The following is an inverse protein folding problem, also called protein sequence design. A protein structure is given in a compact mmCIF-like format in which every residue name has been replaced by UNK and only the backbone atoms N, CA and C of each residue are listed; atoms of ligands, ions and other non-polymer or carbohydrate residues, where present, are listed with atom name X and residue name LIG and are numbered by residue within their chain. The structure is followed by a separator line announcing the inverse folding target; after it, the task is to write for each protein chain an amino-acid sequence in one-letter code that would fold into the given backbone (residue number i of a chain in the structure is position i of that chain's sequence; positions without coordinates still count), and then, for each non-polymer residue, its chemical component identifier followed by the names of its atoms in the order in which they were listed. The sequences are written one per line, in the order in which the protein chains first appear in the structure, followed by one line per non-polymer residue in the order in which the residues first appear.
data_IF_107660530848
#
_entry.id   IF_107660530848
#
_cell.length_a   1.000
_cell.length_b   1.000
_cell.length_c   1.000
_cell.angle_alpha   90.00
_cell.angle_beta   90.00
_cell.angle_gamma   90.00
#
_symmetry.space_group_name_H-M   'P 1'
#
loop_
_entity.id
_entity.type
_entity.pdbx_description
1 polymer ?
#
# COMPACT_ATOMS: atom_id res chain seq x y z
N UNK A 1 -8.94 -8.42 -32.33
CA UNK A 1 -9.63 -9.07 -31.52
C UNK A 1 -8.80 -8.58 -29.78
N UNK A 2 -9.87 -8.34 -29.34
CA UNK A 2 -9.06 -7.82 -27.84
C UNK A 2 -8.65 -8.81 -27.18
N UNK A 3 -8.02 -9.32 -26.64
CA UNK A 3 -7.75 -10.19 -25.60
C UNK A 3 -8.65 -10.10 -24.46
N UNK A 4 -9.73 -10.87 -23.83
CA UNK A 4 -10.74 -11.10 -22.89
C UNK A 4 -9.67 -10.97 -21.52
N UNK A 5 -10.23 -10.49 -20.86
CA UNK A 5 -9.20 -10.41 -19.46
C UNK A 5 -9.82 -11.67 -18.78
N UNK A 6 -8.89 -12.42 -19.22
CA UNK A 6 -9.61 -14.16 -18.20
C UNK A 6 -8.56 -14.83 -17.28
N UNK A 7 -7.21 -13.78 -16.65
CA UNK A 7 -6.77 -14.32 -15.28
C UNK A 7 -6.18 -12.89 -15.00
N UNK A 8 -6.64 -12.39 -13.64
CA UNK A 8 -6.08 -11.68 -12.85
C UNK A 8 -4.30 -12.29 -12.89
N UNK A 9 -3.61 -11.16 -13.19
CA UNK A 9 -1.68 -11.12 -13.09
C UNK A 9 -1.26 -11.12 -11.43
N UNK A 10 -2.17 -9.87 -10.72
CA UNK A 10 -2.33 -9.51 -9.57
C UNK A 10 -2.06 -10.61 -8.62
N UNK A 11 -1.21 -10.97 -7.54
CA UNK A 11 -1.00 -11.93 -6.33
C UNK A 11 -1.44 -10.73 -5.25
N UNK A 12 -2.90 -11.53 -4.65
CA UNK A 12 -3.70 -10.59 -4.26
C UNK A 12 -3.04 -11.06 -2.60
N UNK A 13 -2.58 -12.04 -1.92
CA UNK A 13 -2.12 -12.62 -1.05
C UNK A 13 -0.66 -11.96 -0.55
N UNK A 14 0.04 -11.40 -1.58
CA UNK A 14 1.04 -10.80 -0.86
C UNK A 14 0.85 -9.54 -1.10
N UNK A 15 -0.08 -8.33 -2.02
CA UNK A 15 -0.70 -7.11 -1.62
C UNK A 15 -1.24 -6.90 -0.02
N UNK A 16 -1.89 -7.95 -0.01
CA UNK A 16 -2.87 -8.00 1.61
C UNK A 16 -1.87 -7.81 2.82
N UNK A 17 -0.49 -8.40 2.75
CA UNK A 17 0.23 -8.33 3.36
C UNK A 17 1.13 -7.18 3.73
N UNK A 18 1.12 -6.21 2.32
CA UNK A 18 1.64 -4.64 2.61
C UNK A 18 0.63 -3.49 3.06
N UNK A 19 -0.89 -4.20 2.95
CA UNK A 19 -1.69 -3.26 3.66
C UNK A 19 -1.48 -2.62 5.20
N UNK A 20 -1.49 -1.76 5.22
CA UNK A 20 -1.65 -1.02 6.55
C UNK A 20 -2.94 -1.52 6.63
N UNK A 21 -3.40 -1.41 8.33
CA UNK A 21 -4.25 -1.88 8.86
C UNK A 21 -5.50 -1.04 9.10
N UNK A 22 -5.23 0.40 8.87
CA UNK A 22 -6.47 1.28 8.53
C UNK A 22 -6.90 1.44 7.45
N UNK A 23 -6.02 0.86 6.28
CA UNK A 23 -5.91 0.25 4.59
C UNK A 23 -7.01 -0.57 4.29
N UNK A 24 -6.91 -1.60 5.31
CA UNK A 24 -7.62 -2.88 5.36
C UNK A 24 -8.97 -3.09 4.15
N UNK A 25 -9.71 -2.16 4.95
CA UNK A 25 -10.91 -1.62 4.59
C UNK A 25 -11.15 -1.93 3.59
N UNK A 26 -10.34 -0.34 2.74
CA UNK A 26 -10.54 -0.26 1.21
C UNK A 26 -9.97 -0.85 0.36
N UNK A 27 -8.95 -1.57 0.81
CA UNK A 27 -8.40 -3.04 0.31
C UNK A 27 -9.58 -4.12 -0.33
N UNK A 28 -10.26 -4.13 0.55
CA UNK A 28 -11.29 -5.93 0.64
C UNK A 28 -12.37 -4.88 -0.46
N UNK A 29 -13.02 -3.80 0.03
CA UNK A 29 -13.48 -3.39 -1.06
C UNK A 29 -12.96 -2.99 -2.34
N UNK A 30 -12.13 -2.91 -2.83
CA UNK A 30 -11.44 -3.00 -4.13
C UNK A 30 -11.58 -4.59 -5.11
N UNK A 31 -11.04 -5.40 -4.01
CA UNK A 31 -10.61 -6.64 -4.23
C UNK A 31 -12.04 -7.23 -4.57
N UNK A 32 -13.29 -6.97 -3.82
CA UNK A 32 -14.48 -7.46 -3.92
C UNK A 32 -15.40 -6.83 -5.22
N UNK A 33 -15.02 -5.74 -5.73
CA UNK A 33 -15.17 -5.36 -6.73
C UNK A 33 -14.86 -6.02 -7.84
N UNK A 34 -13.31 -5.72 -7.58
CA UNK A 34 -12.30 -6.82 -8.58
C UNK A 34 -12.73 -8.23 -9.21
N UNK A 35 -12.98 -9.00 -7.91
CA UNK A 35 -13.35 -9.92 -8.36
C UNK A 35 -14.93 -10.04 -8.71
N UNK A 36 -16.16 -9.40 -8.11
CA UNK A 36 -17.14 -9.15 -8.72
C UNK A 36 -17.04 -9.20 -10.51
N UNK A 37 -16.25 -8.43 -10.99
CA UNK A 37 -16.04 -7.64 -12.10
C UNK A 37 -15.31 -8.90 -13.01
N UNK A 38 -14.57 -9.89 -12.33
CA UNK A 38 -14.08 -10.78 -13.56
C UNK A 38 -15.20 -12.53 -13.04
N UNK A 39 -15.88 -12.46 -12.22
CA UNK A 39 -16.43 -13.13 -12.17
C UNK A 39 -17.97 -12.82 -13.61
N UNK A 40 -18.25 -11.62 -14.03
CA UNK A 40 -19.39 -11.19 -14.24
C UNK A 40 -18.51 -11.33 -16.41
N UNK A 41 -17.51 -11.13 -16.05
CA UNK A 41 -16.82 -11.11 -17.70
C UNK A 41 -16.92 -12.82 -18.16
N UNK A 42 -16.33 -13.34 -16.77
CA UNK A 42 -16.18 -15.14 -17.18
C UNK A 42 -17.73 -16.09 -17.12
N UNK A 43 -18.64 -14.93 -16.70
CA UNK A 43 -20.33 -15.53 -16.71
C UNK A 43 -20.75 -15.12 -18.61
N UNK A 44 -20.15 -13.94 -18.89
CA UNK A 44 -20.82 -13.98 -20.52
C UNK A 44 -20.32 -14.56 -21.46
N UNK A 45 -20.82 -14.89 -22.38
CA UNK A 45 -20.07 -15.82 -23.51
C UNK A 45 -19.24 -14.94 -24.36
N UNK A 46 -18.25 -15.86 -24.79
CA UNK A 46 -17.30 -15.28 -25.66
C UNK A 46 -18.09 -14.78 -27.06
N UNK A 47 -18.62 -15.33 -27.27
CA UNK A 47 -19.51 -14.71 -28.82
C UNK A 47 -20.92 -14.54 -28.24
N UNK A 48 -21.79 -14.38 -29.21
CA UNK A 48 -23.11 -13.72 -29.22
C UNK A 48 -23.89 -15.33 -29.45
N UNK A 49 -24.70 -15.91 -29.13
CA UNK A 49 -24.93 -17.20 -29.04
C UNK A 49 -25.94 -17.20 -30.81
N UNK A 50 -25.07 -18.05 -31.16
CA UNK A 50 -25.70 -18.25 -32.89
C UNK A 50 -27.78 -18.36 -32.91
N UNK A 51 -27.96 -17.05 -33.92
CA UNK A 51 -28.99 -17.56 -34.25
C UNK A 51 -29.53 -18.44 -35.16
N UNK A 52 -30.12 -19.12 -35.17
CA UNK A 52 -30.99 -20.02 -36.12
C UNK A 52 -31.92 -19.41 -36.92
N UNK A 53 -31.59 -18.67 -38.03
CA UNK A 53 -32.18 -18.45 -39.13
C UNK A 53 -33.04 -18.97 -39.89
N UNK A 54 -33.15 -20.54 -40.08
CA UNK A 54 -33.08 -21.38 -41.05
C UNK A 54 -34.43 -21.42 -39.91
N UNK A 55 -34.57 -21.59 -38.40
CA UNK A 55 -35.95 -22.13 -37.96
C UNK A 55 -36.77 -20.75 -38.59
N UNK A 56 -36.08 -19.62 -38.11
CA UNK A 56 -37.19 -18.72 -38.02
C UNK A 56 -37.73 -18.32 -39.33
N UNK A 57 -37.16 -18.72 -40.76
CA UNK A 57 -37.14 -18.17 -41.92
C UNK A 57 -38.54 -19.70 -42.30
N UNK A 58 -38.72 -20.68 -41.17
CA UNK A 58 -39.64 -21.29 -41.68
C UNK A 58 -41.21 -21.27 -40.88
N UNK A 59 -40.64 -20.37 -40.12
CA UNK A 59 -41.97 -19.86 -39.13
C UNK A 59 -42.54 -18.99 -39.58
N UNK A 60 -42.19 -18.33 -40.20
CA UNK A 60 -41.92 -16.32 -40.77
C UNK A 60 -42.48 -16.79 -42.01
N UNK A 61 -44.34 -16.18 -42.37
CA UNK A 61 -44.88 -15.88 -43.78
C UNK A 61 -44.49 -15.14 -44.92
N UNK A 62 -43.70 -14.05 -44.10
CA UNK A 62 -43.21 -13.01 -44.90
C UNK A 62 -42.18 -13.00 -45.82
N UNK A 63 -41.66 -13.52 -47.12
CA UNK A 63 -41.06 -14.03 -47.78
C UNK A 63 -39.62 -12.51 -47.98
N UNK A 64 -38.43 -12.34 -46.95
CA UNK A 64 -37.57 -11.66 -47.34
C UNK A 64 -37.41 -10.86 -46.11
N UNK A 65 -38.25 -11.13 -45.18
CA UNK A 65 -38.02 -10.35 -43.90
C UNK A 65 -36.87 -10.93 -42.65
N UNK A 66 -36.73 -12.47 -42.93
CA UNK A 66 -35.56 -12.86 -42.17
C UNK A 66 -34.37 -12.37 -42.59
N UNK A 67 -34.13 -12.40 -44.04
CA UNK A 67 -32.69 -11.86 -44.59
C UNK A 67 -32.51 -10.87 -44.48
N UNK A 68 -33.01 -9.58 -44.56
CA UNK A 68 -33.29 -8.38 -43.87
C UNK A 68 -32.39 -8.14 -43.04
N UNK A 69 -33.16 -9.05 -41.96
CA UNK A 69 -32.97 -8.99 -40.57
C UNK A 69 -31.54 -9.71 -40.01
N UNK A 70 -30.82 -10.65 -40.98
CA UNK A 70 -29.54 -11.47 -41.09
C UNK A 70 -28.47 -10.49 -41.44
N UNK A 71 -28.68 -9.80 -42.46
CA UNK A 71 -27.82 -8.91 -42.76
C UNK A 71 -27.84 -7.75 -42.06
N UNK A 72 -28.84 -7.13 -41.31
CA UNK A 72 -28.69 -5.75 -40.63
C UNK A 72 -27.81 -6.18 -39.32
N UNK A 73 -28.24 -7.56 -38.95
CA UNK A 73 -27.53 -8.21 -37.83
C UNK A 73 -25.66 -8.64 -37.79
N UNK A 74 -25.46 -9.04 -38.89
CA UNK A 74 -24.06 -9.37 -39.60
C UNK A 74 -23.28 -8.15 -40.07
N UNK A 75 -24.26 -6.81 -40.39
CA UNK A 75 -23.39 -5.75 -40.35
C UNK A 75 -23.07 -5.07 -38.85
N UNK A 76 -23.59 -5.49 -38.05
CA UNK A 76 -24.14 -4.49 -36.74
C UNK A 76 -22.47 -5.14 -35.78
N UNK A 77 -21.74 -3.91 -36.02
CA UNK A 77 -20.10 -4.43 -35.08
C UNK A 77 -20.50 -3.43 -33.95
N UNK A 78 -20.82 -4.08 -32.35
CA UNK A 78 -20.52 -3.68 -31.47
C UNK A 78 -19.27 -3.27 -31.19
N UNK A 79 -18.72 -1.75 -31.47
CA UNK A 79 -17.71 -1.35 -30.82
C UNK A 79 -17.15 -1.22 -29.31
N UNK A 80 -15.82 -1.61 -29.22
CA UNK A 80 -15.51 -1.82 -27.98
C UNK A 80 -15.12 -0.31 -27.57
N UNK A 81 -15.56 -0.44 -25.82
CA UNK A 81 -15.72 0.89 -24.42
C UNK A 81 -14.22 1.48 -25.22
N UNK A 82 -14.36 2.90 -25.48
CA UNK A 82 -12.83 3.38 -25.47
C UNK A 82 -12.56 3.43 -23.83
N UNK A 83 -10.78 3.29 -23.91
CA UNK A 83 -10.49 3.96 -22.68
C UNK A 83 -10.30 5.05 -22.00
N UNK A 84 -11.12 5.74 -21.08
CA UNK A 84 -10.96 6.93 -20.83
C UNK A 84 -9.75 7.08 -19.09
N UNK A 85 -9.87 6.24 -18.16
CA UNK A 85 -9.36 6.03 -17.16
C UNK A 85 -7.78 5.59 -17.25
N UNK A 86 -7.09 4.92 -17.94
CA UNK A 86 -5.63 4.61 -18.06
C UNK A 86 -5.01 6.04 -18.11
N UNK A 87 -5.11 6.77 -18.48
CA UNK A 87 -4.14 8.62 -18.22
C UNK A 87 -4.08 9.16 -16.75
N UNK A 88 -5.84 9.08 -16.24
CA UNK A 88 -5.64 9.44 -14.85
C UNK A 88 -4.79 8.84 -13.82
N UNK A 89 -4.99 7.12 -14.14
CA UNK A 89 -4.33 6.46 -13.16
C UNK A 89 -2.76 6.25 -13.34
N UNK A 90 -2.09 6.51 -14.63
CA UNK A 90 -0.57 7.19 -14.91
C UNK A 90 -0.25 8.27 -14.00
N UNK A 91 -1.46 9.36 -14.07
CA UNK A 91 -0.92 10.51 -13.54
C UNK A 91 -0.31 10.33 -12.14
N UNK A 92 -1.70 9.62 -11.52
CA UNK A 92 -1.90 9.52 -9.97
C UNK A 92 -0.56 8.86 -9.82
N UNK A 93 0.08 7.75 -10.41
CA UNK A 93 1.17 6.84 -10.40
C UNK A 93 2.72 7.83 -9.92
N UNK A 94 2.64 8.85 -10.92
CA UNK A 94 3.83 9.72 -11.42
C UNK A 94 3.84 10.54 -9.95
N UNK A 95 2.19 11.00 -9.31
CA UNK A 95 2.54 11.89 -8.23
C UNK A 95 3.05 10.87 -7.08
N UNK A 96 2.88 10.13 -6.98
CA UNK A 96 3.26 9.30 -5.65
C UNK A 96 4.73 8.76 -5.63
N UNK A 97 5.10 8.66 -7.00
CA UNK A 97 6.53 7.76 -7.44
C UNK A 97 7.64 8.96 -6.19
N UNK A 98 7.88 10.05 -6.93
CA UNK A 98 8.34 11.12 -5.71
C UNK A 98 8.38 10.71 -3.67
N UNK A 99 6.90 10.48 -3.64
CA UNK A 99 6.79 10.24 -2.13
C UNK A 99 7.42 9.08 -1.64
N UNK A 100 7.39 7.97 -2.25
CA UNK A 100 7.53 7.17 -2.48
C UNK A 100 9.28 6.66 -1.76
N UNK A 101 10.10 8.08 -2.86
CA UNK A 101 11.64 7.63 -2.80
C UNK A 101 11.71 8.43 -1.55
N UNK A 102 11.09 9.76 -1.50
CA UNK A 102 11.25 10.27 -0.03
C UNK A 102 11.38 9.99 1.09
N UNK A 103 10.23 8.95 1.47
CA UNK A 103 9.70 7.89 2.21
C UNK A 103 10.94 6.58 2.64
N UNK A 104 11.49 6.21 1.27
CA UNK A 104 12.53 5.46 0.96
C UNK A 104 14.13 5.89 2.10
N UNK A 105 14.55 7.01 1.67
CA UNK A 105 15.56 7.45 1.67
C UNK A 105 15.51 8.19 3.15
N UNK A 106 14.34 8.89 3.66
CA UNK A 106 13.82 8.89 5.02
C UNK A 106 13.62 8.04 6.11
N UNK A 107 13.41 6.46 5.73
CA UNK A 107 13.47 5.23 6.80
C UNK A 107 15.14 4.94 6.27
N UNK A 108 16.00 5.16 5.41
CA UNK A 108 17.09 4.52 5.19
C UNK A 108 18.31 4.86 6.22
N UNK A 109 17.65 6.32 6.08
CA UNK A 109 19.00 7.70 7.24
C UNK A 109 18.06 6.74 8.76
N UNK A 110 16.94 6.77 8.70
CA UNK A 110 16.64 6.27 10.29
C UNK A 110 16.86 5.12 10.81
N UNK A 111 17.26 3.81 10.02
CA UNK A 111 17.99 2.68 9.61
C UNK A 111 19.61 2.35 10.14
N UNK A 112 20.15 3.43 9.24
CA UNK A 112 21.48 3.61 9.41
C UNK A 112 21.76 4.18 10.87
N UNK A 113 21.10 5.14 11.16
CA UNK A 113 21.04 5.90 12.31
C UNK A 113 20.82 4.59 13.61
N UNK A 114 19.97 4.03 13.73
CA UNK A 114 19.41 3.12 14.64
C UNK A 114 20.34 1.24 14.36
N UNK A 115 20.87 1.17 13.36
CA UNK A 115 21.98 0.33 13.74
C UNK A 115 23.12 0.94 14.25
N UNK A 116 23.92 1.78 13.68
CA UNK A 116 25.06 2.73 14.37
C UNK A 116 24.61 2.79 16.41
N UNK A 117 23.70 2.40 16.49
CA UNK A 117 23.39 2.84 17.89
C UNK A 117 23.33 1.24 18.25
N UNK A 118 22.69 0.32 17.97
CA UNK A 118 22.86 -1.29 18.14
C UNK A 118 24.40 -1.61 18.12
N UNK A 119 25.16 -1.12 17.17
CA UNK A 119 26.19 -1.15 17.23
C UNK A 119 27.05 -0.59 18.40
N UNK A 120 27.10 0.21 18.88
CA UNK A 120 27.62 1.11 20.14
C UNK A 120 27.30 0.74 21.18
N UNK A 121 25.92 -0.31 21.23
CA UNK A 121 25.03 -0.60 22.13
C UNK A 121 25.91 -2.30 22.79
N UNK A 122 25.82 -2.96 21.86
CA UNK A 122 26.69 -4.04 21.58
C UNK A 122 27.61 -4.24 22.11
N UNK A 123 28.53 -2.77 22.36
CA UNK A 123 30.22 -2.76 22.19
C UNK A 123 30.26 -2.46 23.69
N UNK A 124 29.11 -1.97 24.33
CA UNK A 124 28.69 -1.92 26.02
C UNK A 124 29.26 -2.99 26.64
N UNK A 125 29.67 -3.10 27.50
CA UNK A 125 30.40 -4.67 28.76
C UNK A 125 28.78 -4.96 28.66
N UNK A 126 28.52 -5.72 30.15
CA UNK A 126 26.86 -5.92 30.26
C UNK A 126 26.86 -5.05 31.42
N UNK A 127 25.83 -4.70 31.65
CA UNK A 127 25.23 -3.77 32.72
C UNK A 127 25.95 -4.03 33.94
N UNK A 128 25.59 -5.58 34.26
CA UNK A 128 26.15 -5.97 35.54
C UNK A 128 28.01 -6.09 35.99
N UNK A 129 28.56 -6.11 35.00
CA UNK A 129 30.01 -5.41 34.64
C UNK A 129 30.32 -4.06 34.45
N UNK A 130 29.50 -3.25 34.75
CA UNK A 130 29.77 -1.63 34.27
C UNK A 130 30.01 -0.74 35.68
N UNK A 131 31.35 -0.03 35.95
CA UNK A 131 31.65 0.34 36.85
C UNK A 131 30.96 2.02 37.11
N UNK A 132 31.39 2.73 37.93
CA UNK A 132 30.69 3.97 37.97
C UNK A 132 31.60 5.19 36.74
N UNK A 133 33.13 4.16 37.27
CA UNK A 133 34.27 5.52 35.86
C UNK A 133 33.74 5.04 35.01
N UNK A 134 33.94 3.80 34.05
CA UNK A 134 33.43 2.97 32.78
C UNK A 134 32.15 3.83 32.51
N UNK A 135 31.10 4.28 33.54
CA UNK A 135 30.01 4.99 33.09
C UNK A 135 30.50 6.72 32.75
N UNK A 136 31.12 7.17 33.74
CA UNK A 136 31.72 8.57 33.67
C UNK A 136 32.28 8.79 31.91
N UNK A 137 33.30 7.84 31.89
CA UNK A 137 33.71 7.70 31.04
C UNK A 137 33.10 7.61 29.42
N UNK A 138 32.19 6.63 29.60
CA UNK A 138 31.01 6.60 28.71
C UNK A 138 30.10 7.27 27.88
N UNK A 139 29.57 8.39 29.30
CA UNK A 139 28.60 8.96 29.35
C UNK A 139 28.62 10.05 30.16
N UNK A 140 30.20 10.73 29.62
CA UNK A 140 30.22 12.31 30.43
C UNK A 140 29.42 13.55 31.11
N UNK A 141 28.18 13.70 29.87
CA UNK A 141 27.14 14.03 30.34
C UNK A 141 25.89 13.78 31.29
N UNK A 142 25.66 12.83 31.61
CA UNK A 142 24.66 11.99 32.42
C UNK A 142 25.64 11.80 33.71
N UNK A 143 27.20 11.23 33.82
CA UNK A 143 27.27 11.07 34.85
C UNK A 143 27.56 12.19 35.94
N UNK A 144 27.65 11.42 37.11
CA UNK A 144 28.04 12.42 38.38
C UNK A 144 29.26 13.77 38.36
N UNK A 145 29.38 14.46 38.32
CA UNK A 145 30.22 15.46 38.40
C UNK A 145 30.60 16.44 39.66
N UNK A 146 30.71 16.34 40.42
CA UNK A 146 30.74 17.19 41.82
C UNK A 146 31.09 18.22 41.55
N UNK A 147 32.72 18.18 40.57
CA UNK A 147 33.23 19.37 40.37
C UNK A 147 33.05 20.43 39.33
N UNK A 148 32.61 19.84 38.01
CA UNK A 148 31.96 20.64 36.83
C UNK A 148 30.41 20.85 36.55
N UNK A 149 29.94 19.93 37.58
CA UNK A 149 28.25 20.07 37.47
C UNK A 149 27.74 20.21 39.08
N UNK A 150 28.04 20.56 39.92
CA UNK A 150 27.58 20.58 41.47
C UNK A 150 26.00 19.73 41.33
N UNK A 151 25.75 18.74 41.36
CA UNK A 151 23.84 18.41 41.75
C UNK A 151 23.47 18.43 43.07
N UNK A 152 22.29 18.77 43.63
CA UNK A 152 22.08 18.48 44.83
C UNK A 152 21.42 16.91 45.18
N UNK A 153 21.35 15.87 46.47
CA UNK A 153 20.75 15.28 46.58
C UNK A 153 19.73 15.07 46.39
N UNK A 154 18.79 14.47 45.69
CA UNK A 154 18.84 12.38 45.14
C UNK A 154 19.45 12.86 44.28
N UNK A 155 20.02 13.60 43.13
CA UNK A 155 20.31 14.00 42.17
C UNK A 155 20.30 13.79 41.08
N UNK A 156 18.66 13.31 41.09
CA UNK A 156 17.68 12.88 40.39
C UNK A 156 17.22 14.42 38.99
N UNK A 157 17.11 14.50 38.61
CA UNK A 157 16.63 16.14 37.45
C UNK A 157 15.82 16.51 38.27
N UNK A 158 14.66 15.79 38.96
CA UNK A 158 13.59 16.75 39.33
C UNK A 158 13.53 17.63 40.69
N UNK A 159 14.74 17.04 41.32
CA UNK A 159 15.02 17.32 42.45
C UNK A 159 16.02 18.47 42.49
N UNK A 160 16.91 19.15 41.19
CA UNK A 160 17.28 19.85 41.06
C UNK A 160 16.65 21.52 40.78
N UNK A 161 17.49 22.22 40.90
CA UNK A 161 17.04 24.26 41.33
C UNK A 161 16.21 24.36 39.98
N UNK A 162 17.39 23.73 38.69
CA UNK A 162 17.26 25.01 37.19
C UNK A 162 16.30 23.34 36.63
N UNK A 163 15.13 22.43 37.06
CA UNK A 163 14.25 21.43 36.65
C UNK A 163 13.76 22.34 35.97
N UNK A 164 13.27 22.25 34.30
CA UNK A 164 12.08 22.21 33.75
C UNK A 164 11.24 21.34 33.37
N UNK A 165 9.85 21.11 33.98
CA UNK A 165 9.57 20.06 33.70
C UNK A 165 9.10 20.00 32.16
N UNK A 166 9.44 18.41 31.55
CA UNK A 166 9.47 18.40 30.21
C UNK A 166 7.96 18.32 29.97
N UNK A 167 7.70 19.24 28.44
CA UNK A 167 6.40 19.43 28.56
C UNK A 167 5.98 17.90 27.26
N UNK A 168 5.23 17.24 28.46
CA UNK A 168 4.39 16.19 27.98
C UNK A 168 3.68 16.30 26.71
N UNK A 169 4.36 15.35 25.60
CA UNK A 169 3.23 15.69 24.27
C UNK A 169 1.63 15.48 24.80
N UNK A 170 1.15 15.96 24.50
CA UNK A 170 -0.78 15.66 24.70
C UNK A 170 -1.07 14.84 23.54
N UNK A 171 -0.80 13.60 24.07
CA UNK A 171 -1.03 12.56 23.43
C UNK A 171 -2.77 12.96 22.88
N UNK A 172 -2.76 13.32 21.58
CA UNK A 172 -4.10 13.78 20.60
C UNK A 172 -4.35 11.90 20.24
#
# INVERSE_FOLDING_TARGET
MAKRFTKTTINWAELQKLVPADQKGKFLAFKTKADAYLRRVNASPPELPPIDWKKYQSLVPVAGMVEKFQKEYEALKIPYPEDTLSASIDEQWKALQPEIKAYCDERQKEIEAATKELERIKKLPKFEDMTMEIYRDMYPDQALDPVGKPTFWPHDAESQLDYVPEKKPMKK
#
